data_IF_710773240735
#
_entry.id   IF_710773240735
#
_cell.length_a   1.000
_cell.length_b   1.000
_cell.length_c   1.000
_cell.angle_alpha   90.00
_cell.angle_beta   90.00
_cell.angle_gamma   90.00
#
_symmetry.space_group_name_H-M   'P 1'
#
loop_
_entity.id
_entity.type
_entity.pdbx_description
1 polymer ?
#
# COMPACT_ATOMS: atom_id res chain seq x y z
N UNK A 1 -16.11 -23.01 8.45
CA UNK A 1 -15.79 -22.19 10.18
C UNK A 1 -16.09 -20.69 8.97
N UNK A 2 -17.16 -19.80 8.87
CA UNK A 2 -17.81 -19.25 8.56
C UNK A 2 -17.84 -17.83 9.43
N UNK A 3 -17.11 -17.12 9.42
CA UNK A 3 -17.53 -15.44 10.34
C UNK A 3 -18.30 -14.85 9.38
N UNK A 4 -19.73 -14.39 10.41
CA UNK A 4 -20.34 -13.36 9.86
C UNK A 4 -20.17 -11.91 10.49
N UNK A 5 -20.30 -10.84 9.57
CA UNK A 5 -20.03 -9.66 10.52
C UNK A 5 -21.42 -9.24 9.78
N UNK A 6 -22.21 -8.79 11.20
CA UNK A 6 -23.53 -7.86 10.61
C UNK A 6 -22.98 -6.86 10.47
N UNK A 7 -23.73 -6.16 9.34
CA UNK A 7 -24.25 -4.92 8.41
C UNK A 7 -24.35 -3.71 9.21
N UNK A 8 -25.06 -3.89 10.32
CA UNK A 8 -25.56 -2.83 11.12
C UNK A 8 -24.85 -2.25 11.73
N UNK A 9 -24.12 -1.03 11.62
CA UNK A 9 -23.21 -0.37 12.15
C UNK A 9 -23.74 0.95 12.69
N UNK A 10 -23.97 1.03 14.25
CA UNK A 10 -24.32 1.72 14.99
C UNK A 10 -22.53 2.61 15.29
N UNK A 11 -22.65 3.64 14.44
CA UNK A 11 -21.71 4.46 14.72
C UNK A 11 -21.26 4.95 16.15
N UNK A 12 -19.84 5.60 17.12
CA UNK A 12 -19.98 5.95 18.03
C UNK A 12 -19.27 7.09 18.18
N UNK A 13 -19.01 8.42 18.04
CA UNK A 13 -18.04 9.81 17.82
C UNK A 13 -17.67 9.63 19.26
N UNK A 14 -16.34 9.19 19.46
CA UNK A 14 -14.80 9.14 20.87
C UNK A 14 -14.31 10.39 20.23
N UNK A 15 -14.58 11.37 20.88
CA UNK A 15 -14.10 13.21 20.26
C UNK A 15 -14.15 13.21 19.48
N UNK A 16 -14.23 14.96 19.14
CA UNK A 16 -14.57 15.22 17.62
C UNK A 16 -14.79 14.81 16.04
N UNK A 17 -13.75 14.05 16.23
CA UNK A 17 -12.49 13.47 15.45
C UNK A 17 -12.59 12.22 14.95
N UNK A 18 -12.96 11.47 16.26
CA UNK A 18 -12.96 9.67 16.68
C UNK A 18 -14.34 8.87 15.78
N UNK A 19 -14.78 8.31 14.74
CA UNK A 19 -15.60 7.62 14.44
C UNK A 19 -15.37 6.29 14.85
N UNK A 20 -15.85 5.47 15.93
CA UNK A 20 -15.42 3.87 16.76
C UNK A 20 -16.68 3.42 16.23
N UNK A 21 -16.42 2.09 15.75
CA UNK A 21 -17.55 0.82 15.68
C UNK A 21 -17.36 0.00 16.84
N UNK A 22 -18.48 -0.24 17.53
CA UNK A 22 -18.56 -1.11 18.11
C UNK A 22 -18.63 -2.47 17.66
N UNK A 23 -17.49 -3.42 17.65
CA UNK A 23 -17.94 -4.88 16.27
C UNK A 23 -18.36 -5.68 17.20
N UNK A 24 -19.36 -6.18 17.39
CA UNK A 24 -20.06 -7.12 17.85
C UNK A 24 -19.79 -8.65 16.93
N UNK A 25 -18.81 -9.52 17.26
CA UNK A 25 -18.39 -10.93 16.68
C UNK A 25 -19.57 -11.93 17.49
N UNK A 26 -20.73 -12.96 16.42
CA UNK A 26 -21.03 -14.06 17.10
C UNK A 26 -20.75 -15.08 16.21
N UNK A 27 -20.23 -15.90 16.84
CA UNK A 27 -19.88 -16.91 16.28
C UNK A 27 -21.07 -17.88 16.31
N UNK A 28 -21.28 -18.66 15.03
CA UNK A 28 -22.37 -19.63 14.71
C UNK A 28 -23.24 -20.10 13.48
N UNK A 29 -24.17 -20.48 13.15
CA UNK A 29 -24.60 -20.16 12.07
C UNK A 29 -25.54 -18.79 11.79
N UNK A 30 -25.01 -18.75 10.42
CA UNK A 30 -25.21 -17.30 10.02
C UNK A 30 -27.08 -16.79 10.20
N UNK A 31 -26.92 -15.81 10.26
CA UNK A 31 -28.35 -14.54 10.60
C UNK A 31 -28.90 -14.72 9.57
N UNK A 32 -28.62 -15.55 8.17
CA UNK A 32 -29.76 -15.99 7.29
C UNK A 32 -30.96 -17.06 7.64
N UNK A 33 -30.28 -17.97 8.36
CA UNK A 33 -30.75 -19.27 8.92
C UNK A 33 -31.40 -18.95 10.15
N UNK A 34 -31.02 -17.65 11.14
CA UNK A 34 -31.64 -17.82 12.30
C UNK A 34 -31.60 -16.28 12.54
N UNK A 35 -33.02 -15.42 11.88
CA UNK A 35 -32.96 -14.18 12.03
C UNK A 35 -32.94 -13.37 13.28
N UNK A 36 -33.44 -14.14 14.47
CA UNK A 36 -33.39 -13.86 15.63
C UNK A 36 -32.34 -13.14 16.30
N UNK A 37 -31.24 -13.88 15.06
CA UNK A 37 -29.71 -13.66 15.95
C UNK A 37 -29.56 -11.95 15.73
N UNK A 38 -29.88 -11.11 14.82
CA UNK A 38 -30.02 -9.90 13.95
C UNK A 38 -30.61 -9.00 15.24
N UNK A 39 -31.90 -9.22 15.74
CA UNK A 39 -32.46 -8.79 17.34
C UNK A 39 -31.62 -9.10 18.22
N UNK A 40 -30.81 -9.50 18.79
CA UNK A 40 -29.49 -9.67 19.80
C UNK A 40 -28.40 -8.96 19.46
N UNK A 41 -28.05 -9.16 18.46
CA UNK A 41 -26.81 -8.19 17.77
C UNK A 41 -27.41 -6.76 18.20
N UNK A 42 -28.85 -6.02 17.37
CA UNK A 42 -29.41 -4.77 17.81
C UNK A 42 -29.58 -4.60 18.98
N UNK A 43 -30.20 -5.73 20.02
CA UNK A 43 -30.04 -5.16 21.52
C UNK A 43 -28.84 -4.95 22.02
N UNK A 44 -27.69 -5.67 21.99
CA UNK A 44 -26.47 -5.59 22.36
C UNK A 44 -25.43 -4.03 21.89
N UNK A 45 -26.04 -3.78 21.09
CA UNK A 45 -25.77 -2.55 20.18
C UNK A 45 -26.23 -1.35 20.84
N UNK A 46 -27.65 -1.48 20.96
CA UNK A 46 -28.26 -0.33 21.42
C UNK A 46 -28.08 -0.23 22.58
N UNK A 47 -27.66 -1.59 23.93
CA UNK A 47 -27.43 -0.87 25.33
C UNK A 47 -26.07 -0.42 25.17
N UNK A 48 -24.68 -0.89 24.50
CA UNK A 48 -24.24 -0.01 24.38
C UNK A 48 -24.18 1.18 24.14
N UNK A 49 -24.06 2.06 22.81
CA UNK A 49 -24.75 3.08 22.62
C UNK A 49 -25.07 4.24 23.83
N UNK A 50 -26.18 3.47 24.40
CA UNK A 50 -26.62 3.88 25.53
C UNK A 50 -26.09 4.04 26.87
N UNK A 51 -24.71 3.08 27.19
CA UNK A 51 -24.13 2.84 28.25
C UNK A 51 -22.66 3.88 28.33
N UNK A 52 -22.46 3.92 26.69
CA UNK A 52 -21.62 5.25 26.29
C UNK A 52 -21.96 6.42 26.26
N UNK A 53 -23.31 6.74 26.48
CA UNK A 53 -24.41 8.21 26.55
C UNK A 53 -24.05 8.82 25.41
N UNK A 54 -23.80 7.79 23.97
CA UNK A 54 -24.19 8.04 22.20
C UNK A 54 -25.09 8.24 22.01
N UNK A 55 -25.38 9.42 20.72
CA UNK A 55 -26.85 9.33 20.28
C UNK A 55 -27.11 8.39 19.21
N UNK A 56 -28.20 7.59 19.50
CA UNK A 56 -28.28 6.46 18.62
C UNK A 56 -28.07 6.83 17.09
N UNK A 57 -27.79 6.23 16.60
CA UNK A 57 -27.45 6.40 14.61
C UNK A 57 -28.48 5.33 13.53
N UNK A 58 -29.40 5.90 13.34
CA UNK A 58 -30.09 4.93 12.43
C UNK A 58 -29.58 5.00 11.03
N UNK A 59 -29.84 4.24 10.39
CA UNK A 59 -29.42 3.60 9.45
C UNK A 59 -30.29 4.34 7.87
N UNK A 60 -31.43 4.21 8.29
CA UNK A 60 -32.84 4.75 7.49
C UNK A 60 -32.32 6.32 7.20
N UNK A 61 -31.98 7.00 8.24
CA UNK A 61 -31.64 8.48 8.25
C UNK A 61 -30.08 8.84 7.82
N UNK A 62 -29.74 8.63 6.82
CA UNK A 62 -27.79 9.12 6.83
C UNK A 62 -28.11 11.06 6.69
N UNK A 63 -27.34 10.84 8.24
CA UNK A 63 -27.00 12.08 8.40
C UNK A 63 -25.48 12.46 8.63
N UNK A 64 -24.40 11.57 8.02
CA UNK A 64 -23.52 11.88 7.57
C UNK A 64 -23.22 12.17 6.05
N UNK A 65 -22.89 13.20 5.50
CA UNK A 65 -22.31 13.54 4.22
C UNK A 65 -20.86 13.48 3.82
N UNK A 66 -19.99 13.58 4.84
CA UNK A 66 -18.68 13.09 4.55
C UNK A 66 -18.34 12.45 5.80
N UNK A 67 -17.54 10.93 4.52
CA UNK A 67 -17.05 10.01 4.80
C UNK A 67 -15.78 10.47 4.40
N UNK A 68 -14.50 10.73 5.65
CA UNK A 68 -13.36 10.86 5.78
C UNK A 68 -12.72 9.35 5.86
N UNK A 69 -11.93 8.50 4.57
CA UNK A 69 -11.00 7.48 5.08
C UNK A 69 -9.96 7.55 6.07
N UNK A 70 -10.32 6.69 7.02
CA UNK A 70 -9.58 6.89 8.87
C UNK A 70 -8.18 6.05 8.38
N UNK A 71 -7.36 6.99 8.03
CA UNK A 71 -5.99 6.66 7.80
C UNK A 71 -5.28 6.46 9.20
N UNK A 72 -5.67 5.79 9.70
CA UNK A 72 -4.82 5.68 11.56
C UNK A 72 -3.99 4.97 11.59
N UNK A 73 -2.82 5.48 10.73
CA UNK A 73 -1.20 5.09 11.29
C UNK A 73 -0.71 4.48 12.63
N UNK A 74 -0.54 3.58 13.31
CA UNK A 74 -0.16 2.88 14.30
C UNK A 74 1.12 3.70 15.01
N UNK A 75 0.84 4.25 15.86
CA UNK A 75 2.39 4.61 16.37
C UNK A 75 3.73 4.34 16.37
N UNK A 76 3.92 2.98 15.86
CA UNK A 76 4.20 1.97 15.67
C UNK A 76 4.09 1.51 14.41
N UNK A 77 3.78 1.50 13.10
CA UNK A 77 3.93 0.72 11.70
C UNK A 77 5.33 0.44 11.34
N UNK A 78 5.57 -0.66 10.77
CA UNK A 78 6.97 -1.04 10.39
C UNK A 78 6.97 0.06 9.22
N UNK A 79 8.22 0.14 8.81
CA UNK A 79 8.57 0.69 7.68
C UNK A 79 7.84 0.97 6.49
N UNK A 80 7.51 0.39 5.93
CA UNK A 80 7.07 -0.22 4.66
C UNK A 80 5.71 0.00 4.65
N UNK A 81 4.97 -0.17 5.65
CA UNK A 81 3.91 0.32 6.13
C UNK A 81 3.24 1.56 6.11
N UNK A 82 3.95 2.77 6.21
CA UNK A 82 3.84 3.92 6.50
C UNK A 82 4.28 4.74 5.14
N UNK A 83 5.27 4.19 4.28
CA UNK A 83 5.26 4.61 2.71
C UNK A 83 4.31 3.88 2.49
N UNK A 84 3.49 3.15 2.41
CA UNK A 84 2.15 2.47 1.67
C UNK A 84 1.41 3.64 1.71
N UNK A 85 1.43 3.75 3.20
CA UNK A 85 0.06 4.91 3.94
C UNK A 85 0.80 6.49 2.82
N UNK A 86 1.62 6.68 3.03
CA UNK A 86 2.67 7.77 2.64
C UNK A 86 2.02 8.13 1.14
N UNK A 87 1.90 7.08 0.59
CA UNK A 87 1.72 7.09 -1.41
C UNK A 87 0.30 7.67 -1.69
N UNK A 88 -0.62 6.24 -0.64
CA UNK A 88 -2.07 6.67 -1.19
C UNK A 88 -2.33 7.97 -0.41
N UNK A 89 -2.09 8.79 0.38
CA UNK A 89 -1.78 10.62 0.78
C UNK A 89 -1.56 11.63 -0.83
N UNK A 90 -0.34 10.85 -1.17
CA UNK A 90 0.03 11.64 -2.43
C UNK A 90 0.40 11.03 -3.58
N UNK A 91 -0.39 10.10 -3.93
CA UNK A 91 -0.14 9.14 -5.24
C UNK A 91 0.49 9.68 -6.60
N UNK A 92 1.95 10.57 -6.25
CA UNK A 92 2.87 11.22 -7.57
C UNK A 92 3.27 10.73 -8.29
N UNK A 93 3.25 9.33 -8.62
CA UNK A 93 3.01 8.24 -9.91
C UNK A 93 1.97 8.22 -11.05
N UNK A 94 0.84 8.77 -10.08
CA UNK A 94 -0.41 7.84 -10.73
C UNK A 94 -0.67 9.28 -12.10
N UNK A 95 0.02 10.32 -11.89
CA UNK A 95 0.32 11.23 -13.25
C UNK A 95 1.29 10.92 -14.09
N UNK A 96 1.72 9.94 -14.24
CA UNK A 96 2.61 9.22 -15.27
C UNK A 96 2.24 8.45 -16.38
N UNK A 97 2.49 8.89 -17.79
CA UNK A 97 1.98 7.79 -18.77
C UNK A 97 2.45 6.30 -18.36
N UNK A 98 2.39 5.20 -19.07
CA UNK A 98 3.34 3.78 -18.83
C UNK A 98 4.42 3.75 -19.25
N UNK A 99 4.69 4.69 -19.96
CA UNK A 99 6.55 4.49 -20.68
C UNK A 99 7.04 5.88 -19.51
N UNK A 100 6.16 6.81 -19.11
CA UNK A 100 7.44 7.60 -17.72
C UNK A 100 7.15 6.69 -16.41
N UNK A 101 6.50 5.66 -15.97
CA UNK A 101 6.30 4.81 -15.35
C UNK A 101 7.68 3.60 -15.49
N UNK A 102 7.89 3.55 -16.85
CA UNK A 102 8.75 2.51 -16.77
C UNK A 102 9.99 3.01 -16.63
N UNK A 103 9.90 4.18 -17.23
CA UNK A 103 11.37 4.63 -17.08
C UNK A 103 11.82 5.16 -15.61
N UNK A 104 11.22 5.34 -15.12
CA UNK A 104 11.11 6.08 -13.34
C UNK A 104 11.35 3.93 -12.56
N UNK A 105 10.51 2.84 -13.10
CA UNK A 105 10.54 1.75 -12.81
C UNK A 105 12.43 1.41 -13.07
N UNK A 106 12.94 1.54 -14.04
CA UNK A 106 14.02 1.35 -14.57
C UNK A 106 15.51 2.28 -13.72
N UNK A 107 15.14 3.29 -13.53
CA UNK A 107 15.94 4.33 -12.64
C UNK A 107 15.99 3.77 -11.11
N UNK A 108 14.99 3.52 -10.33
CA UNK A 108 14.70 2.66 -8.99
C UNK A 108 15.74 1.08 -8.95
N UNK A 109 15.18 0.72 -10.43
CA UNK A 109 15.72 -0.99 -10.01
C UNK A 109 17.37 -0.81 -9.98
N UNK A 110 17.60 0.49 -10.58
CA UNK A 110 19.14 0.69 -11.16
C UNK A 110 19.94 0.74 -10.12
N UNK A 111 19.18 1.64 -9.03
CA UNK A 111 19.66 2.43 -7.50
C UNK A 111 19.53 1.09 -6.99
N UNK A 112 18.58 0.48 -6.43
CA UNK A 112 18.59 -0.78 -5.76
C UNK A 112 19.89 -1.88 -6.60
N UNK A 113 19.77 -1.95 -7.49
CA UNK A 113 20.94 -3.00 -7.99
C UNK A 113 22.08 -2.57 -7.30
N UNK A 114 22.55 -1.35 -7.12
CA UNK A 114 23.48 -0.93 -6.95
C UNK A 114 23.55 -0.83 -5.19
N UNK A 115 23.12 -0.57 -4.76
CA UNK A 115 22.83 -0.84 -3.35
C UNK A 115 22.91 -2.07 -2.86
N UNK A 116 22.50 -3.29 -3.51
CA UNK A 116 22.52 -4.70 -2.82
C UNK A 116 23.25 -5.62 -3.32
N UNK A 117 23.64 -5.41 -4.68
CA UNK A 117 24.55 -6.00 -5.20
C UNK A 117 26.38 -5.93 -5.04
N UNK A 118 26.93 -7.29 -4.74
CA UNK A 118 28.30 -7.12 -3.99
C UNK A 118 28.96 -6.31 -5.22
N UNK A 119 29.96 -5.53 -4.40
CA UNK A 119 31.18 -4.97 -5.46
C UNK A 119 30.87 -3.77 -6.53
N UNK A 120 29.89 -2.97 -5.92
CA UNK A 120 29.19 -2.36 -7.39
C UNK A 120 29.87 -0.94 -7.76
N UNK A 121 30.27 -0.55 -9.07
CA UNK A 121 30.75 0.29 -9.90
C UNK A 121 30.68 1.52 -8.94
N UNK A 122 29.65 1.69 -7.87
CA UNK A 122 29.17 3.17 -7.04
C UNK A 122 28.68 2.80 -5.97
N UNK A 123 28.98 3.16 -4.87
CA UNK A 123 28.71 2.70 -3.54
C UNK A 123 27.66 3.81 -3.61
N UNK A 124 26.49 3.29 -3.20
CA UNK A 124 24.94 4.51 -2.91
C UNK A 124 25.16 4.58 -1.53
N UNK A 125 24.77 5.87 -1.25
CA UNK A 125 24.39 6.44 0.33
C UNK A 125 23.57 5.78 1.02
N UNK A 126 23.23 5.67 2.57
CA UNK A 126 22.37 4.84 2.90
C UNK A 126 20.88 6.03 2.84
N UNK A 127 21.07 6.93 3.22
CA UNK A 127 19.90 7.32 3.34
C UNK A 127 19.25 7.58 1.31
N UNK A 128 19.71 7.49 0.68
CA UNK A 128 19.75 7.37 -0.64
C UNK A 128 19.14 5.66 -1.04
N UNK A 129 19.67 4.86 -0.60
CA UNK A 129 19.69 3.24 -0.81
C UNK A 129 17.76 3.60 0.09
N UNK A 130 17.97 3.82 0.86
CA UNK A 130 16.08 4.18 1.77
C UNK A 130 15.59 4.56 1.21
N UNK A 131 15.77 5.64 0.57
CA UNK A 131 14.77 6.51 -0.41
C UNK A 131 14.30 5.83 -1.85
N UNK A 132 15.14 4.86 -1.97
CA UNK A 132 15.17 4.14 -3.48
C UNK A 132 14.11 2.76 -3.08
N UNK A 133 14.18 2.07 -1.88
CA UNK A 133 13.67 1.01 -1.03
C UNK A 133 11.91 1.73 -1.09
N UNK A 134 11.87 2.96 -0.82
CA UNK A 134 10.52 3.92 -0.39
C UNK A 134 10.10 3.68 -2.23
N UNK A 135 10.56 4.22 -2.43
CA UNK A 135 10.18 4.51 -4.24
C UNK A 135 9.66 3.28 -5.24
N UNK A 136 10.63 2.15 -4.77
CA UNK A 136 10.04 1.26 -4.93
C UNK A 136 9.00 0.80 -4.62
N UNK A 137 8.84 0.67 -3.08
CA UNK A 137 7.39 0.56 -2.25
C UNK A 137 6.14 1.10 -2.79
N UNK A 138 6.24 2.37 -3.59
CA UNK A 138 5.54 3.50 -4.13
C UNK A 138 5.01 3.29 -5.99
N UNK A 139 6.02 2.53 -6.76
CA UNK A 139 5.92 1.89 -7.41
C UNK A 139 5.27 0.72 -7.78
N UNK A 140 5.44 -0.25 -6.83
CA UNK A 140 4.85 -1.62 -6.81
C UNK A 140 3.36 -1.44 -6.72
N UNK A 141 2.86 -0.03 -5.38
CA UNK A 141 1.59 0.16 -5.32
C UNK A 141 1.34 0.19 -6.43
N UNK A 142 1.80 1.42 -7.33
CA UNK A 142 1.06 1.86 -8.30
C UNK A 142 1.09 1.09 -9.54
N UNK A 143 2.01 0.05 -9.62
CA UNK A 143 1.55 -1.15 -10.61
C UNK A 143 0.90 -1.80 -10.33
N UNK A 144 0.34 -2.30 -9.46
CA UNK A 144 -0.84 -3.25 -8.34
C UNK A 144 -2.15 -2.59 -8.89
N UNK A 145 -2.15 -1.19 -8.62
CA UNK A 145 -3.67 -0.28 -8.90
C UNK A 145 -3.99 -0.08 -10.75
N UNK A 146 -3.05 -0.29 -11.16
CA UNK A 146 -2.53 -0.10 -12.68
C UNK A 146 -2.76 -1.46 -13.01
N UNK A 147 -3.18 -2.65 -12.25
CA UNK A 147 -2.84 -4.00 -13.11
C UNK A 147 -2.16 -4.39 -14.08
N UNK A 148 -0.62 -3.69 -13.92
CA UNK A 148 0.60 -3.88 -14.78
C UNK A 148 1.37 -4.90 -14.40
N UNK A 149 1.38 -6.11 -14.63
CA UNK A 149 2.19 -7.06 -14.66
C UNK A 149 3.99 -6.91 -14.13
N UNK A 150 4.36 -7.43 -13.47
CA UNK A 150 6.00 -7.03 -13.17
C UNK A 150 7.02 -7.43 -14.08
N UNK A 151 6.41 -8.80 -15.18
CA UNK A 151 6.72 -9.26 -16.43
C UNK A 151 6.70 -8.03 -17.49
N UNK A 152 6.09 -7.13 -17.35
CA UNK A 152 5.74 -6.01 -18.70
C UNK A 152 7.01 -4.80 -18.52
N UNK A 153 6.95 -5.50 -16.73
CA UNK A 153 8.95 -4.01 -16.80
C UNK A 153 9.98 -5.12 -16.83
N UNK A 154 10.21 -6.53 -17.45
CA UNK A 154 11.09 -7.58 -17.38
C UNK A 154 12.68 -6.54 -17.90
N UNK A 155 13.90 -7.02 -17.16
CA UNK A 155 15.14 -6.40 -17.40
C UNK A 155 15.35 -6.36 -18.71
N UNK A 156 15.74 -5.25 -19.30
CA UNK A 156 16.71 -4.90 -20.48
C UNK A 156 17.81 -4.27 -20.23
N UNK A 157 18.98 -4.29 -20.34
CA UNK A 157 20.24 -4.09 -20.18
C UNK A 157 20.28 -2.38 -21.34
N UNK A 158 19.41 -2.28 -22.49
CA UNK A 158 19.31 -1.03 -22.93
C UNK A 158 19.16 0.13 -22.35
N UNK A 159 17.95 -0.54 -21.61
CA UNK A 159 16.69 0.34 -20.69
C UNK A 159 17.34 0.73 -19.22
N UNK A 160 18.63 0.13 -19.03
CA UNK A 160 18.93 0.59 -17.76
C UNK A 160 20.42 1.34 -17.79
N UNK A 161 20.72 1.20 -18.96
CA UNK A 161 21.81 2.07 -19.57
C UNK A 161 21.65 3.05 -19.33
N UNK A 162 20.38 3.73 -20.40
CA UNK A 162 19.87 4.47 -20.71
C UNK A 162 19.27 5.23 -19.11
N UNK A 163 18.83 4.70 -18.25
CA UNK A 163 18.75 4.85 -17.00
C UNK A 163 19.74 5.46 -16.45
N UNK A 164 20.87 4.79 -16.57
CA UNK A 164 22.16 5.16 -15.64
C UNK A 164 22.27 6.77 -16.41
N UNK A 165 22.22 7.23 -17.59
CA UNK A 165 22.06 7.92 -18.15
C UNK A 165 21.26 9.13 -17.84
N UNK A 166 20.18 9.29 -17.54
CA UNK A 166 18.99 10.00 -17.32
C UNK A 166 19.33 10.61 -15.59
N UNK A 167 19.72 9.41 -15.06
CA UNK A 167 20.05 9.97 -13.52
C UNK A 167 21.64 10.40 -12.92
N UNK A 168 22.29 10.63 -14.10
CA UNK A 168 23.59 11.11 -14.53
C UNK A 168 24.82 10.31 -13.47
N UNK A 169 24.58 8.76 -13.28
CA UNK A 169 25.44 8.05 -13.12
C UNK A 169 26.50 7.93 -14.22
N UNK A 170 27.77 7.52 -14.09
CA UNK A 170 29.57 7.45 -14.33
C UNK A 170 28.99 6.48 -15.19
N UNK A 171 30.34 6.16 -16.17
CA UNK A 171 30.15 5.08 -17.28
C UNK A 171 30.63 4.21 -16.87
N UNK A 172 31.50 4.19 -15.52
CA UNK A 172 31.53 2.49 -15.25
C UNK A 172 30.84 1.57 -14.94
N UNK A 173 28.95 2.25 -13.90
CA UNK A 173 27.89 1.66 -14.37
C UNK A 173 27.64 1.17 -15.59
N UNK A 174 27.54 1.55 -16.73
CA UNK A 174 27.13 1.52 -17.92
C UNK A 174 28.18 0.01 -18.02
N UNK A 175 28.99 0.03 -18.02
CA UNK A 175 30.22 -1.14 -18.18
C UNK A 175 29.82 -2.17 -17.71
N UNK A 176 29.45 -2.08 -16.18
CA UNK A 176 29.48 -3.11 -15.07
C UNK A 176 28.06 -3.83 -15.81
N UNK A 177 27.21 -3.14 -16.44
CA UNK A 177 25.81 -3.92 -17.17
C UNK A 177 26.02 -4.29 -18.05
N UNK A 178 26.84 -4.23 -18.58
CA UNK A 178 27.32 -4.78 -19.85
C UNK A 178 28.48 -6.18 -19.57
N UNK A 179 28.84 -6.25 -18.85
CA UNK A 179 29.64 -7.10 -18.00
C UNK A 179 28.75 -8.02 -17.50
N UNK A 180 27.60 -7.72 -16.28
CA UNK A 180 26.54 -8.62 -15.97
C UNK A 180 26.35 -9.10 -17.46
N UNK A 181 25.32 -9.01 -18.30
CA UNK A 181 24.55 -9.71 -19.66
C UNK A 181 25.42 -10.10 -20.25
N UNK A 182 27.09 -9.80 -20.09
CA UNK A 182 27.76 -11.12 -21.21
C UNK A 182 28.17 -12.45 -20.08
N UNK A 183 28.33 -12.15 -18.88
CA UNK A 183 28.44 -12.82 -17.55
C UNK A 183 26.73 -14.04 -17.88
N UNK A 184 25.65 -13.43 -17.87
CA UNK A 184 24.83 -14.12 -18.05
C UNK A 184 24.54 -15.12 -19.44
N UNK A 185 24.98 -14.56 -20.35
CA UNK A 185 24.95 -15.26 -21.60
C UNK A 185 26.09 -16.11 -21.70
N UNK A 186 27.39 -16.35 -20.48
CA UNK A 186 28.09 -17.11 -20.51
C UNK A 186 27.86 -18.26 -19.39
N UNK A 187 27.04 -18.31 -18.79
CA UNK A 187 26.37 -19.76 -18.04
C UNK A 187 25.26 -19.88 -18.35
N UNK A 188 24.42 -19.64 -19.47
CA UNK A 188 23.46 -20.66 -20.30
C UNK A 188 24.27 -21.70 -21.33
#
# INVERSE_FOLDING_TARGET
MSFYRSFDRHKTVTSPYLLTFPLTVVEGSSVYYAPWKSDVLEFIQRAWVRHCGYPDLSVEEPQASDFSTIDHIPEQAPRHERWRTDYRRNPYLQLLTNDQLRDRFDEIMLVNTQSFLKDPPVVVPKEQTTASMEQFTHMMLEMANRAIPITAFAYDPRRDIAAARRIGLPESVERWILTMEAEKQQGQ
#
